data_IF_645148433666
#
_entry.id   IF_645148433666
#
_cell.length_a   1.000
_cell.length_b   1.000
_cell.length_c   1.000
_cell.angle_alpha   90.00
_cell.angle_beta   90.00
_cell.angle_gamma   90.00
#
_symmetry.space_group_name_H-M   'P 1'
#
loop_
_entity.id
_entity.type
_entity.pdbx_description
1 polymer ?
#
# COMPACT_ATOMS: atom_id res chain seq x y z
N UNK A 1 38.33 -72.69 -54.27
CA UNK A 1 38.39 -72.34 -52.63
C UNK A 1 37.38 -72.07 -51.65
N UNK A 2 37.26 -73.39 -51.58
CA UNK A 2 36.08 -73.59 -50.63
C UNK A 2 35.96 -73.40 -48.89
N UNK A 3 35.52 -71.95 -48.87
CA UNK A 3 35.66 -71.82 -47.03
C UNK A 3 34.54 -72.88 -46.07
N UNK A 4 34.91 -73.49 -45.50
CA UNK A 4 34.40 -74.24 -44.72
C UNK A 4 33.72 -73.23 -43.41
N UNK A 5 32.57 -73.47 -43.08
CA UNK A 5 31.80 -72.69 -41.73
C UNK A 5 31.76 -73.54 -40.56
N UNK A 6 33.19 -72.47 -39.87
CA UNK A 6 33.07 -73.38 -38.44
C UNK A 6 31.77 -72.83 -37.73
N UNK A 7 30.85 -74.08 -37.10
CA UNK A 7 30.09 -73.75 -36.08
C UNK A 7 30.02 -73.60 -34.89
N UNK A 8 30.37 -72.45 -34.35
CA UNK A 8 31.10 -72.49 -33.18
C UNK A 8 29.22 -73.01 -32.03
N UNK A 9 29.41 -74.26 -31.82
CA UNK A 9 28.28 -75.01 -31.16
C UNK A 9 28.49 -74.92 -28.85
N UNK A 10 28.46 -73.33 -29.12
CA UNK A 10 28.58 -73.50 -27.09
C UNK A 10 27.70 -74.59 -26.44
N UNK A 11 28.44 -74.89 -25.57
CA UNK A 11 27.58 -76.00 -24.26
C UNK A 11 26.08 -75.69 -23.97
N UNK A 12 24.77 -76.35 -23.51
CA UNK A 12 24.09 -76.23 -23.27
C UNK A 12 23.87 -75.62 -21.97
N UNK A 13 24.86 -75.76 -21.53
CA UNK A 13 25.17 -75.51 -19.78
C UNK A 13 25.40 -73.94 -19.56
N UNK A 14 26.27 -73.49 -20.43
CA UNK A 14 26.53 -72.59 -20.50
C UNK A 14 25.48 -71.25 -21.22
N UNK A 15 25.11 -71.45 -21.76
CA UNK A 15 23.70 -70.70 -22.21
C UNK A 15 22.72 -70.32 -21.58
N UNK A 16 22.51 -71.25 -20.57
CA UNK A 16 21.19 -71.57 -19.34
C UNK A 16 21.94 -70.21 -18.30
N UNK A 17 23.18 -70.39 -18.06
CA UNK A 17 23.48 -69.70 -16.86
C UNK A 17 23.53 -67.92 -17.28
N UNK A 18 24.17 -68.16 -18.67
CA UNK A 18 24.36 -66.47 -19.13
C UNK A 18 22.70 -65.92 -18.86
N UNK A 19 22.13 -66.74 -19.37
CA UNK A 19 20.21 -65.96 -19.24
C UNK A 19 20.11 -65.85 -18.28
N UNK A 20 19.79 -66.44 -16.75
CA UNK A 20 20.00 -66.38 -16.13
C UNK A 20 20.21 -64.76 -15.07
N UNK A 21 21.35 -64.94 -15.19
CA UNK A 21 22.70 -63.51 -14.11
C UNK A 21 21.95 -62.34 -15.52
N UNK A 22 22.26 -62.13 -17.02
CA UNK A 22 21.75 -61.43 -17.65
C UNK A 22 20.09 -60.53 -17.37
N UNK A 23 18.96 -61.68 -17.44
CA UNK A 23 17.95 -61.31 -17.07
C UNK A 23 17.93 -60.42 -15.28
N UNK A 24 18.34 -61.45 -14.39
CA UNK A 24 18.63 -60.72 -13.11
C UNK A 24 18.79 -59.39 -13.34
N UNK A 25 19.97 -59.34 -14.22
CA UNK A 25 20.77 -57.88 -14.08
C UNK A 25 20.28 -57.11 -15.17
N UNK A 26 20.02 -56.88 -16.26
CA UNK A 26 18.72 -56.38 -16.82
C UNK A 26 17.49 -55.92 -16.46
N UNK A 27 16.70 -56.57 -15.21
CA UNK A 27 15.68 -56.27 -14.27
C UNK A 27 16.00 -55.94 -12.91
N UNK A 28 16.87 -55.76 -12.93
CA UNK A 28 18.12 -54.66 -11.69
C UNK A 28 18.08 -53.54 -12.22
N UNK A 29 18.20 -53.37 -13.03
CA UNK A 29 18.79 -52.00 -14.02
C UNK A 29 17.24 -51.09 -14.41
N UNK A 30 16.37 -52.49 -14.95
CA UNK A 30 15.35 -51.02 -14.70
C UNK A 30 14.88 -50.85 -13.89
N UNK A 31 14.74 -51.73 -12.58
CA UNK A 31 14.01 -51.49 -11.30
C UNK A 31 14.75 -50.19 -11.06
N UNK A 32 16.12 -49.72 -10.90
CA UNK A 32 16.86 -48.66 -10.71
C UNK A 32 16.68 -48.17 -11.13
N UNK A 33 17.05 -47.99 -12.31
CA UNK A 33 16.43 -46.63 -13.39
C UNK A 33 14.99 -46.25 -12.73
N UNK A 34 14.04 -46.97 -12.92
CA UNK A 34 13.00 -46.49 -12.96
C UNK A 34 12.57 -45.65 -11.30
N UNK A 35 13.01 -46.42 -10.60
CA UNK A 35 13.14 -45.74 -9.75
C UNK A 35 14.13 -44.42 -9.20
N UNK A 36 15.13 -44.27 -9.24
CA UNK A 36 16.51 -43.16 -10.14
C UNK A 36 15.16 -42.42 -11.12
N UNK A 37 14.33 -42.50 -11.82
CA UNK A 37 13.20 -41.26 -12.53
C UNK A 37 12.53 -40.88 -11.68
N UNK A 38 11.55 -42.11 -10.89
CA UNK A 38 10.38 -41.71 -10.03
C UNK A 38 10.85 -40.44 -8.91
N UNK A 39 12.16 -41.14 -8.34
CA UNK A 39 12.63 -40.00 -7.20
C UNK A 39 12.84 -38.84 -7.71
N UNK A 40 13.69 -38.67 -9.06
CA UNK A 40 13.66 -37.32 -9.87
C UNK A 40 13.00 -36.39 -10.19
N UNK A 41 11.64 -36.80 -10.63
CA UNK A 41 10.67 -36.40 -11.09
C UNK A 41 9.63 -36.19 -9.72
N UNK A 42 9.68 -37.20 -9.28
CA UNK A 42 8.61 -36.89 -7.94
C UNK A 42 9.84 -35.97 -6.84
N UNK A 43 10.35 -35.70 -6.52
CA UNK A 43 11.18 -34.61 -5.84
C UNK A 43 11.09 -33.37 -6.63
N UNK A 44 11.63 -33.34 -8.31
CA UNK A 44 11.12 -32.20 -8.56
C UNK A 44 9.56 -30.96 -8.45
N UNK A 45 8.67 -32.55 -8.88
CA UNK A 45 7.18 -31.80 -8.91
C UNK A 45 6.89 -31.53 -7.44
N UNK A 46 7.49 -31.87 -6.22
CA UNK A 46 7.42 -31.65 -5.07
C UNK A 46 8.12 -30.25 -4.76
N UNK A 47 9.03 -30.47 -5.22
CA UNK A 47 10.31 -29.05 -4.95
C UNK A 47 8.76 -28.06 -5.69
N UNK A 48 8.54 -28.13 -7.06
CA UNK A 48 7.62 -27.37 -7.52
C UNK A 48 6.40 -26.61 -6.71
N UNK A 49 5.94 -27.65 -6.30
CA UNK A 49 4.75 -27.67 -5.94
C UNK A 49 4.87 -26.92 -4.35
N UNK A 50 6.08 -27.02 -3.89
CA UNK A 50 6.02 -26.17 -2.34
C UNK A 50 6.71 -24.94 -2.89
N UNK A 51 7.46 -24.38 -3.94
CA UNK A 51 7.65 -23.12 -4.50
C UNK A 51 6.63 -22.31 -4.80
N UNK A 52 5.37 -23.32 -5.59
CA UNK A 52 4.58 -22.36 -5.90
C UNK A 52 3.37 -22.02 -4.58
N UNK A 53 3.37 -22.88 -3.41
CA UNK A 53 2.59 -22.32 -2.46
C UNK A 53 3.59 -21.26 -1.64
N UNK A 54 4.44 -21.13 -1.72
CA UNK A 54 4.94 -20.15 -0.95
C UNK A 54 4.85 -18.75 -2.14
N UNK A 55 5.00 -18.95 -3.29
CA UNK A 55 5.21 -17.59 -4.28
C UNK A 55 3.75 -17.44 -3.86
N UNK A 56 2.82 -18.10 -3.80
CA UNK A 56 1.36 -17.89 -3.42
C UNK A 56 0.94 -17.02 -2.27
N UNK A 57 1.23 -17.58 -1.16
CA UNK A 57 1.66 -16.99 -0.36
C UNK A 57 2.19 -15.42 0.01
N UNK A 58 3.31 -15.47 -0.57
CA UNK A 58 4.38 -14.12 -0.82
C UNK A 58 3.48 -13.02 -1.33
N UNK A 59 2.49 -13.24 -2.66
CA UNK A 59 1.73 -12.51 -3.56
C UNK A 59 0.81 -12.30 -2.83
N UNK A 60 -0.14 -13.02 -2.14
CA UNK A 60 -0.87 -12.58 -1.27
C UNK A 60 -0.78 -11.66 -0.12
N UNK A 61 0.64 -12.17 0.92
CA UNK A 61 1.01 -11.02 1.80
C UNK A 61 1.60 -9.49 1.25
N UNK A 62 1.74 -9.24 -0.52
CA UNK A 62 1.73 -8.49 -0.99
C UNK A 62 0.72 -7.83 -0.94
N UNK A 63 -0.31 -8.29 -1.68
CA UNK A 63 -2.01 -7.43 -1.82
C UNK A 63 -2.28 -6.84 -0.48
N UNK A 64 -2.40 -7.80 0.93
CA UNK A 64 -2.56 -7.23 1.97
C UNK A 64 -1.86 -6.44 2.90
N UNK A 65 -0.38 -6.30 2.83
CA UNK A 65 0.02 -5.46 3.26
C UNK A 65 -0.27 -4.20 2.65
N UNK A 66 -0.10 -4.26 1.03
CA UNK A 66 -0.67 -2.77 0.18
C UNK A 66 -1.86 -2.11 1.13
N UNK A 67 -2.95 -3.24 1.14
CA UNK A 67 -4.04 -2.61 1.99
C UNK A 67 -3.57 -2.24 3.28
N UNK A 68 -3.63 -2.56 3.99
CA UNK A 68 -2.34 -2.60 5.47
C UNK A 68 -2.12 -1.20 5.28
N UNK A 69 -1.02 -1.04 4.17
CA UNK A 69 -0.20 0.52 4.38
C UNK A 69 -1.22 1.61 4.00
N UNK A 70 -2.11 1.25 3.15
CA UNK A 70 -3.10 2.55 2.95
C UNK A 70 -4.29 2.64 3.91
N UNK A 71 -4.62 1.67 4.84
CA UNK A 71 -5.02 2.07 6.09
C UNK A 71 -4.40 2.49 7.22
N UNK A 72 -3.25 2.33 7.01
CA UNK A 72 -2.58 3.05 8.06
C UNK A 72 -2.04 4.68 7.69
N UNK A 73 -2.28 4.99 6.32
CA UNK A 73 -2.29 6.11 5.99
C UNK A 73 -3.33 6.79 6.22
N UNK A 74 -4.21 6.31 5.89
CA UNK A 74 -5.91 6.61 6.20
C UNK A 74 -5.93 7.42 7.62
N UNK A 75 -5.37 6.28 8.77
CA UNK A 75 -5.03 6.65 10.66
C UNK A 75 -4.74 7.78 10.61
N UNK A 76 -3.33 8.10 10.03
CA UNK A 76 -2.42 9.33 9.84
C UNK A 76 -3.04 10.35 9.61
N UNK A 77 -3.58 10.62 8.42
CA UNK A 77 -4.67 11.52 7.43
C UNK A 77 -5.67 11.74 8.79
N UNK A 78 -6.60 10.78 9.60
CA UNK A 78 -7.73 11.41 10.51
C UNK A 78 -6.87 11.86 11.40
N UNK A 79 -5.94 11.61 12.27
CA UNK A 79 -5.31 12.47 12.85
C UNK A 79 -4.82 13.82 12.98
N UNK A 80 -4.36 13.74 11.44
CA UNK A 80 -3.97 15.14 11.22
C UNK A 80 -5.57 15.62 10.88
N UNK A 81 -6.47 15.01 10.39
CA UNK A 81 -7.99 15.91 10.13
C UNK A 81 -8.13 16.15 11.30
N UNK A 82 -8.16 16.07 12.63
CA UNK A 82 -8.43 16.13 14.10
C UNK A 82 -7.59 17.55 14.39
N UNK A 83 -6.56 18.03 13.90
CA UNK A 83 -6.15 18.71 14.37
C UNK A 83 -6.55 19.74 13.34
N UNK A 84 -6.71 19.92 12.11
CA UNK A 84 -7.05 20.64 10.85
C UNK A 84 -8.60 20.77 11.37
N UNK A 85 -9.38 19.72 11.73
CA UNK A 85 -11.06 20.01 12.22
C UNK A 85 -10.77 21.38 13.52
N UNK A 86 -9.45 21.02 14.43
CA UNK A 86 -10.10 22.14 15.50
C UNK A 86 -9.33 23.63 14.68
N UNK A 87 -8.61 23.48 14.16
CA UNK A 87 -8.42 24.99 13.89
C UNK A 87 -9.50 25.66 13.09
N UNK A 88 -10.15 24.79 11.77
CA UNK A 88 -11.15 25.24 10.96
C UNK A 88 -12.55 25.63 12.24
N UNK A 89 -12.43 24.96 12.94
CA UNK A 89 -13.41 25.57 14.08
C UNK A 89 -13.03 26.97 14.56
N UNK A 90 -11.43 26.85 14.74
CA UNK A 90 -11.68 28.21 15.76
C UNK A 90 -11.06 29.39 14.44
N UNK A 91 -11.37 29.19 13.14
CA UNK A 91 -10.97 30.17 12.48
C UNK A 91 -12.55 30.55 12.18
N UNK A 92 -13.54 29.90 12.03
CA UNK A 92 -14.91 30.47 12.14
C UNK A 92 -15.88 30.94 13.18
N UNK A 93 -15.17 30.28 13.92
CA UNK A 93 -15.29 31.42 15.09
C UNK A 93 -14.47 33.04 15.74
N UNK A 94 -13.96 33.21 14.87
CA UNK A 94 -13.53 34.76 14.39
C UNK A 94 -14.50 35.73 14.70
N UNK A 95 -14.38 36.96 15.03
CA UNK A 95 -15.42 37.79 15.17
C UNK A 95 -14.89 38.87 13.74
N UNK A 96 -15.55 38.77 13.16
CA UNK A 96 -15.62 39.28 11.50
C UNK A 96 -15.10 40.63 11.78
N UNK A 97 -15.81 41.56 12.97
CA UNK A 97 -15.37 43.20 13.01
C UNK A 97 -14.14 43.25 14.00
N UNK A 98 -13.44 42.04 14.15
CA UNK A 98 -11.42 42.01 14.41
C UNK A 98 -10.63 41.53 13.82
N UNK A 99 -11.27 41.04 12.37
CA UNK A 99 -10.23 40.20 11.92
C UNK A 99 -9.40 41.48 10.96
N UNK A 100 -9.71 42.76 10.75
CA UNK A 100 -8.58 43.93 10.46
C UNK A 100 -7.46 44.08 11.32
N UNK A 101 -8.16 43.51 12.65
CA UNK A 101 -6.65 44.21 13.60
C UNK A 101 -5.92 42.98 14.08
N UNK A 102 -5.96 41.55 13.44
CA UNK A 102 -5.12 40.17 13.55
C UNK A 102 -3.99 40.84 12.83
N UNK A 103 -2.52 40.82 12.98
CA UNK A 103 -1.65 40.69 12.28
C UNK A 103 -1.64 39.56 11.30
N UNK A 104 -1.30 39.72 9.87
CA UNK A 104 -0.93 38.63 8.73
C UNK A 104 -0.25 37.54 8.98
N UNK A 105 0.65 37.38 9.90
CA UNK A 105 1.73 36.93 10.37
C UNK A 105 0.93 35.80 11.28
N UNK A 106 0.06 36.24 12.19
CA UNK A 106 -0.75 35.22 13.14
C UNK A 106 -1.57 34.45 12.19
N UNK A 107 -1.53 34.92 10.83
CA UNK A 107 -3.04 34.14 10.67
C UNK A 107 -2.61 33.30 9.27
N UNK A 108 -1.81 33.33 8.88
CA UNK A 108 -0.59 32.49 7.68
C UNK A 108 -0.61 31.28 8.28
N UNK A 109 0.06 30.44 9.35
CA UNK A 109 -0.29 29.45 9.58
C UNK A 109 -1.60 28.58 9.59
N UNK A 110 -2.26 29.00 10.79
CA UNK A 110 -3.43 28.76 10.96
C UNK A 110 -4.54 28.36 9.46
N UNK A 111 -4.24 29.53 8.37
CA UNK A 111 -4.66 29.60 6.89
C UNK A 111 -3.82 28.51 6.25
N UNK A 112 -3.18 28.25 6.20
CA UNK A 112 -2.05 27.04 5.63
C UNK A 112 -2.38 25.71 6.55
N UNK A 113 -2.64 25.32 7.35
CA UNK A 113 -3.28 24.46 7.96
C UNK A 113 -4.70 23.81 7.38
N UNK A 114 -5.41 24.71 7.30
CA UNK A 114 -6.56 24.06 6.58
C UNK A 114 -6.39 24.29 5.07
N UNK A 115 -5.86 24.56 4.55
CA UNK A 115 -5.46 24.86 2.78
C UNK A 115 -4.59 23.82 2.20
N UNK A 116 -2.92 23.76 3.23
CA UNK A 116 -2.36 23.39 2.61
C UNK A 116 -2.52 21.42 2.74
N UNK A 117 -3.40 20.41 2.15
CA UNK A 117 -4.15 19.89 2.67
C UNK A 117 -3.16 18.57 1.24
N UNK A 118 -2.38 17.62 1.76
CA UNK A 118 -1.61 16.39 1.25
C UNK A 118 -2.75 15.82 0.39
N UNK A 119 -2.41 15.29 -0.97
CA UNK A 119 -2.99 13.97 -1.85
C UNK A 119 -3.03 12.86 -1.41
N UNK A 120 -3.98 11.73 -0.90
CA UNK A 120 -3.77 10.55 -0.84
C UNK A 120 -3.25 9.84 -2.20
N UNK A 121 -2.76 8.82 -1.80
CA UNK A 121 -2.23 7.56 -2.94
C UNK A 121 -2.03 6.19 -2.48
N UNK A 122 -2.05 5.11 -3.02
CA UNK A 122 -2.02 4.00 -2.88
C UNK A 122 -0.81 3.39 -4.08
N UNK A 123 -0.27 2.28 -3.78
CA UNK A 123 0.23 1.51 -4.95
C UNK A 123 -0.24 0.47 -5.86
N UNK A 124 -0.81 1.53 -6.70
CA UNK A 124 -0.48 0.65 -7.95
C UNK A 124 -0.41 -0.51 -8.36
N UNK A 125 1.20 -0.37 -8.26
CA UNK A 125 1.77 -1.23 -8.91
C UNK A 125 1.35 -2.79 -8.26
N UNK A 126 1.17 -3.15 -6.97
CA UNK A 126 0.23 -4.17 -6.24
C UNK A 126 -1.00 -4.76 -6.82
N UNK A 127 -1.45 -3.39 -7.48
CA UNK A 127 -2.86 -4.00 -8.38
C UNK A 127 -2.76 -4.18 -9.25
N UNK A 128 -1.97 -3.44 -9.85
CA UNK A 128 -1.56 -4.23 -11.37
C UNK A 128 -1.07 -5.31 -11.29
N UNK A 129 0.22 -5.92 -10.88
CA UNK A 129 0.28 -7.33 -10.51
C UNK A 129 -0.66 -8.03 -9.54
N UNK A 130 -1.42 -7.64 -9.53
CA UNK A 130 -2.27 -8.84 -9.05
C UNK A 130 -3.35 -8.56 -10.13
N UNK A 131 -3.80 -7.68 -10.93
CA UNK A 131 -4.96 -7.86 -12.02
C UNK A 131 -3.96 -8.60 -13.19
N UNK A 132 -2.99 -8.74 -13.55
CA UNK A 132 -2.01 -9.26 -14.62
C UNK A 132 -1.68 -10.71 -14.34
N UNK A 133 -1.41 -11.38 -13.03
CA UNK A 133 -1.31 -12.69 -12.50
C UNK A 133 -2.20 -13.81 -12.61
N UNK A 134 -2.93 -13.61 -13.14
CA UNK A 134 -4.45 -14.39 -13.58
C UNK A 134 -4.55 -16.03 -13.08
N UNK A 135 -3.10 -16.17 -13.75
CA UNK A 135 -2.59 -17.96 -13.16
C UNK A 135 -1.93 -18.17 -11.96
N UNK A 136 -1.51 -16.87 -11.43
CA UNK A 136 -1.24 -17.31 -9.73
C UNK A 136 -2.45 -17.29 -8.77
N UNK A 137 -3.58 -16.73 -9.58
CA UNK A 137 -4.92 -16.63 -8.71
C UNK A 137 -5.59 -17.64 -8.60
N UNK A 138 -6.00 -18.49 -10.08
CA UNK A 138 -6.37 -19.13 -10.45
C UNK A 138 -6.07 -20.52 -9.72
N UNK A 139 -4.63 -20.38 -9.58
CA UNK A 139 -4.40 -21.69 -8.68
C UNK A 139 -4.38 -21.56 -7.25
N UNK A 140 -4.65 -20.51 -6.41
CA UNK A 140 -4.90 -20.48 -5.40
C UNK A 140 -6.37 -21.05 -4.94
N UNK A 141 -7.10 -21.27 -5.87
CA UNK A 141 -8.60 -22.11 -5.22
C UNK A 141 -9.49 -21.15 -4.65
N UNK A 142 -9.24 -20.34 -4.35
CA UNK A 142 -10.11 -19.33 -3.57
C UNK A 142 -10.55 -18.10 -3.96
N UNK A 143 -11.76 -18.73 -5.03
CA UNK A 143 -12.55 -17.13 -5.53
C UNK A 143 -13.28 -15.75 -4.59
N UNK A 144 -13.38 -16.19 -3.63
CA UNK A 144 -13.66 -15.10 -2.31
C UNK A 144 -12.60 -14.43 -2.21
N UNK A 145 -11.14 -14.80 -2.19
CA UNK A 145 -10.22 -13.92 -1.92
C UNK A 145 -9.97 -12.88 -2.66
N UNK A 146 -10.25 -13.41 -4.01
CA UNK A 146 -10.09 -12.81 -5.42
C UNK A 146 -10.84 -11.87 -5.29
N UNK A 147 -11.90 -12.20 -5.00
CA UNK A 147 -12.73 -11.14 -5.56
C UNK A 147 -13.06 -10.13 -4.07
N UNK A 148 -12.79 -10.55 -2.92
CA UNK A 148 -12.97 -9.68 -1.82
C UNK A 148 -11.62 -8.55 -2.12
N UNK A 149 -10.13 -9.20 -2.62
CA UNK A 149 -9.33 -8.16 -2.63
C UNK A 149 -9.55 -7.20 -3.85
N UNK A 150 -10.50 -8.04 -5.07
CA UNK A 150 -11.00 -7.01 -6.05
C UNK A 150 -11.33 -5.60 -5.71
N UNK A 151 -12.03 -6.02 -4.32
CA UNK A 151 -12.90 -5.24 -4.30
C UNK A 151 -12.64 -3.96 -3.07
N UNK A 152 -11.46 -4.73 -2.43
CA UNK A 152 -10.51 -3.89 -1.46
C UNK A 152 -9.55 -2.69 -2.52
N UNK A 153 -9.22 -3.23 -3.50
CA UNK A 153 -8.27 -2.30 -4.61
C UNK A 153 -9.66 -1.21 -4.97
N UNK A 154 -11.08 -1.81 -5.76
CA UNK A 154 -12.19 -0.66 -5.99
C UNK A 154 -12.39 0.31 -4.59
N UNK A 155 -12.49 -0.34 -3.51
CA UNK A 155 -12.85 0.79 -3.06
C UNK A 155 -11.36 1.85 -2.20
N UNK A 156 -10.41 1.26 -2.38
CA UNK A 156 -8.94 2.03 -2.03
C UNK A 156 -9.11 3.44 -3.52
N UNK A 157 -9.19 2.50 -4.69
CA UNK A 157 -9.25 4.17 -5.89
C UNK A 157 -10.68 5.09 -5.25
N UNK A 158 -11.79 4.53 -5.06
CA UNK A 158 -13.11 4.90 -4.56
C UNK A 158 -12.88 6.18 -3.25
N UNK A 159 -12.09 5.26 -2.06
CA UNK A 159 -11.34 6.42 -1.23
C UNK A 159 -10.51 7.40 -1.54
N UNK A 160 -9.84 7.06 -2.59
CA UNK A 160 -8.34 8.03 -3.13
C UNK A 160 -8.50 8.99 -3.78
N UNK A 161 -9.75 8.85 -4.85
CA UNK A 161 -10.82 9.83 -5.77
C UNK A 161 -11.46 11.01 -5.05
N UNK A 162 -12.40 10.42 -4.18
CA UNK A 162 -13.22 11.40 -3.03
C UNK A 162 -12.63 12.12 -2.47
N UNK A 163 -10.98 12.05 -1.64
CA UNK A 163 -10.05 12.71 -0.68
C UNK A 163 -9.75 13.88 -1.77
N UNK A 164 -9.26 13.40 -2.94
CA UNK A 164 -8.46 13.85 -4.01
C UNK A 164 -8.77 15.07 -4.54
N UNK A 165 -10.54 14.97 -5.17
CA UNK A 165 -11.88 15.75 -5.28
C UNK A 165 -11.66 16.59 -4.35
N UNK A 166 -11.80 16.43 -3.18
CA UNK A 166 -12.37 17.45 -2.42
C UNK A 166 -11.01 18.70 -1.96
N UNK A 167 -9.74 17.75 -2.32
CA UNK A 167 -8.67 18.76 -1.72
C UNK A 167 -8.56 19.62 -2.90
N UNK A 168 -8.81 19.33 -4.33
CA UNK A 168 -8.63 19.78 -5.13
C UNK A 168 -10.11 21.08 -5.50
N UNK A 169 -10.82 21.19 -5.01
CA UNK A 169 -12.36 21.57 -4.35
C UNK A 169 -11.43 22.69 -3.50
N UNK A 170 -11.01 22.27 -2.67
CA UNK A 170 -10.72 23.57 -1.55
C UNK A 170 -9.42 24.24 -2.25
N UNK A 171 -8.55 23.78 -2.83
CA UNK A 171 -7.58 24.63 -3.69
C UNK A 171 -7.94 25.54 -4.18
N UNK A 172 -8.71 25.36 -5.21
CA UNK A 172 -9.48 25.62 -6.61
C UNK A 172 -10.57 27.09 -5.37
N UNK A 173 -11.32 26.66 -4.34
CA UNK A 173 -12.22 27.76 -3.64
C UNK A 173 -11.10 28.67 -3.36
N UNK A 174 -10.09 28.11 -2.65
CA UNK A 174 -9.25 29.74 -2.02
C UNK A 174 -8.29 30.62 -3.72
N UNK A 175 -8.15 29.81 -4.59
CA UNK A 175 -7.71 30.10 -5.11
C UNK A 175 -8.79 31.23 -6.29
N UNK A 176 -10.05 30.78 -6.43
CA UNK A 176 -11.09 32.11 -6.57
C UNK A 176 -11.14 33.19 -5.80
N UNK A 177 -11.21 32.76 -4.21
CA UNK A 177 -10.63 33.90 -3.34
C UNK A 177 -9.99 34.93 -3.92
N UNK A 178 -8.42 34.33 -3.55
CA UNK A 178 -7.52 34.92 -3.71
C UNK A 178 -7.36 35.76 -5.36
N UNK A 179 -8.27 35.48 -6.12
CA UNK A 179 -8.13 35.74 -7.76
C UNK A 179 -8.97 37.26 -7.82
N UNK A 180 -9.91 37.12 -7.07
CA UNK A 180 -10.55 38.33 -6.69
C UNK A 180 -10.46 39.83 -5.91
N UNK A 181 -9.36 39.42 -5.16
CA UNK A 181 -8.78 40.85 -4.39
C UNK A 181 -8.54 41.45 -5.47
N UNK A 182 -8.94 42.68 -4.16
CA UNK A 182 -8.79 44.22 -5.09
C UNK A 182 -7.07 44.27 -4.52
N UNK A 183 -6.64 45.49 -4.57
CA UNK A 183 -5.59 46.04 -4.32
C UNK A 183 -5.99 46.52 -3.19
N UNK A 184 -5.02 46.41 -1.68
CA UNK A 184 -5.28 46.76 -0.34
C UNK A 184 -6.44 45.93 0.50
N UNK A 185 -7.00 45.06 -0.32
CA UNK A 185 -8.07 44.20 0.64
C UNK A 185 -7.23 43.38 1.70
N UNK A 186 -7.50 43.00 2.80
CA UNK A 186 -7.08 42.07 3.97
C UNK A 186 -7.18 40.79 3.43
N UNK A 187 -6.18 39.79 3.23
CA UNK A 187 -6.68 38.75 2.86
C UNK A 187 -7.23 37.97 3.62
N UNK A 188 -6.99 37.96 4.80
CA UNK A 188 -7.73 36.90 5.91
C UNK A 188 -9.46 37.54 5.98
N UNK A 189 -9.74 38.74 6.02
CA UNK A 189 -10.63 38.78 5.88
C UNK A 189 -11.59 38.44 5.04
N UNK A 190 -11.28 38.59 3.78
CA UNK A 190 -11.55 38.21 2.18
C UNK A 190 -12.02 36.63 2.47
N UNK A 191 -10.75 35.94 2.80
CA UNK A 191 -11.40 34.63 2.70
C UNK A 191 -12.12 34.31 4.14
N UNK A 192 -12.14 34.89 5.05
CA UNK A 192 -12.91 34.31 6.10
C UNK A 192 -13.90 35.49 6.65
N UNK A 193 -14.89 35.82 5.20
CA UNK A 193 -15.70 36.62 4.79
C UNK A 193 -16.35 35.99 4.07
N UNK A 194 -15.64 35.38 2.97
CA UNK A 194 -16.33 34.23 2.03
C UNK A 194 -17.16 33.40 2.33
N UNK A 195 -18.51 33.12 1.83
CA UNK A 195 -19.50 31.70 1.73
C UNK A 195 -18.72 30.56 1.79
N UNK A 196 -18.33 30.41 0.39
CA UNK A 196 -17.36 29.22 0.11
C UNK A 196 -16.47 28.70 1.00
N UNK A 197 -16.01 29.37 0.87
CA UNK A 197 -14.66 29.21 1.90
C UNK A 197 -14.81 28.99 3.40
N UNK A 198 -16.11 29.84 4.12
CA UNK A 198 -16.59 28.74 5.07
C UNK A 198 -17.70 27.80 5.67
N UNK A 199 -17.96 27.75 4.48
CA UNK A 199 -18.55 26.14 3.68
C UNK A 199 -17.79 25.16 4.09
N UNK A 200 -16.52 25.27 2.97
CA UNK A 200 -15.54 24.68 3.26
C UNK A 200 -14.54 24.20 4.30
N UNK A 201 -14.99 25.14 5.55
CA UNK A 201 -14.37 25.13 6.67
C UNK A 201 -15.33 24.06 7.73
N UNK A 202 -16.52 24.42 7.17
CA UNK A 202 -17.68 23.40 7.93
C UNK A 202 -17.87 21.86 7.27
N UNK A 203 -17.01 21.47 6.60
CA UNK A 203 -16.98 20.18 5.91
C UNK A 203 -15.77 19.54 7.18
N UNK A 204 -14.76 20.00 7.60
CA UNK A 204 -13.51 19.51 7.59
C UNK A 204 -14.45 18.49 9.08
N UNK A 205 -14.94 18.64 9.69
CA UNK A 205 -15.28 17.26 10.85
C UNK A 205 -16.19 16.28 10.47
N UNK A 206 -17.26 16.26 9.53
CA UNK A 206 -17.51 15.58 7.88
C UNK A 206 -16.41 14.52 7.56
N UNK A 207 -15.21 15.27 7.13
CA UNK A 207 -14.24 14.99 6.37
C UNK A 207 -13.53 13.94 7.59
N UNK A 208 -13.07 14.18 8.56
CA UNK A 208 -12.68 13.59 9.68
C UNK A 208 -13.16 12.37 9.86
N UNK A 209 -14.39 12.05 10.16
CA UNK A 209 -15.09 11.05 10.59
C UNK A 209 -14.92 10.34 9.32
N UNK A 210 -15.02 10.86 7.67
CA UNK A 210 -15.40 10.13 7.09
C UNK A 210 -14.08 9.12 6.41
N UNK A 211 -12.72 10.00 6.63
CA UNK A 211 -11.41 9.03 6.94
C UNK A 211 -11.68 8.19 7.76
N UNK A 212 -11.48 8.00 8.93
CA UNK A 212 -11.93 7.42 10.28
C UNK A 212 -13.08 6.21 9.97
N UNK A 213 -13.71 6.01 9.16
CA UNK A 213 -14.80 5.12 8.62
C UNK A 213 -13.86 4.75 7.43
N UNK A 214 -13.50 5.30 6.60
CA UNK A 214 -12.42 4.30 5.74
C UNK A 214 -11.42 3.88 6.12
N UNK A 215 -10.70 4.09 7.02
CA UNK A 215 -9.81 3.42 7.71
C UNK A 215 -10.14 2.35 8.09
N UNK A 216 -11.28 2.25 9.06
CA UNK A 216 -12.26 1.09 9.55
C UNK A 216 -12.34 -0.28 8.26
N UNK A 217 -13.05 0.68 7.29
CA UNK A 217 -13.92 -0.32 5.95
C UNK A 217 -12.52 -1.07 5.54
N UNK A 218 -11.36 -0.11 4.71
CA UNK A 218 -10.49 -1.04 4.57
C UNK A 218 -9.61 -2.56 5.78
N UNK A 219 -9.65 -1.20 6.79
CA UNK A 219 -9.24 -2.88 7.59
C UNK A 219 -9.76 -4.22 7.57
N UNK A 220 -11.18 -4.16 7.48
CA UNK A 220 -12.64 -5.47 7.66
C UNK A 220 -12.42 -6.00 6.45
N UNK A 221 -11.77 -5.49 5.40
CA UNK A 221 -11.98 -5.93 3.86
C UNK A 221 -10.63 -6.50 4.12
N UNK A 222 -9.48 -6.20 5.01
CA UNK A 222 -8.27 -6.76 4.85
C UNK A 222 -8.61 -7.86 5.81
N UNK A 223 -8.82 -8.12 7.08
CA UNK A 223 -9.38 -8.86 8.25
C UNK A 223 -10.08 -10.46 7.35
N UNK A 224 -11.25 -9.48 6.56
CA UNK A 224 -11.50 -10.90 5.68
C UNK A 224 -10.51 -11.38 5.04
N UNK A 225 -10.08 -10.73 3.99
CA UNK A 225 -8.91 -11.64 2.99
C UNK A 225 -7.71 -12.36 4.08
N UNK A 226 -7.50 -11.96 5.07
CA UNK A 226 -6.45 -12.51 5.86
C UNK A 226 -7.10 -13.65 6.52
N UNK A 227 -8.45 -13.97 6.72
CA UNK A 227 -8.73 -15.24 7.14
C UNK A 227 -9.70 -16.37 6.18
N UNK A 228 -9.69 -15.47 5.00
CA UNK A 228 -9.58 -16.21 3.47
C UNK A 228 -8.44 -16.70 3.23
N UNK A 229 -7.37 -16.74 3.47
CA UNK A 229 -5.99 -17.85 3.45
C UNK A 229 -5.68 -18.07 4.37
N UNK A 230 -6.05 -17.64 5.53
CA UNK A 230 -5.23 -18.03 7.01
C UNK A 230 -3.96 -17.58 7.33
N UNK A 231 -4.11 -16.50 7.48
CA UNK A 231 -2.55 -15.68 7.41
C UNK A 231 -3.19 -14.56 8.93
N UNK A 232 -2.55 -14.52 9.69
CA UNK A 232 -2.66 -13.78 10.88
C UNK A 232 -2.40 -12.58 10.47
N UNK A 233 -3.09 -11.07 11.44
CA UNK A 233 -2.69 -10.45 11.43
C UNK A 233 -1.26 -9.69 11.79
N UNK A 234 -0.42 -10.10 12.91
CA UNK A 234 0.52 -10.38 13.28
C UNK A 234 2.00 -10.83 11.99
N UNK A 235 1.46 -11.80 11.16
CA UNK A 235 2.57 -12.09 9.39
C UNK A 235 2.21 -10.81 8.98
N UNK A 236 1.08 -10.49 8.50
CA UNK A 236 0.95 -8.96 7.67
C UNK A 236 1.98 -7.94 8.23
N UNK A 237 1.26 -7.35 9.42
CA UNK A 237 2.33 -6.39 10.14
C UNK A 237 3.61 -6.14 10.11
N UNK A 238 4.07 -7.93 10.32
CA UNK A 238 5.47 -7.64 10.16
C UNK A 238 6.30 -7.56 8.33
N UNK A 239 5.43 -8.24 8.03
CA UNK A 239 6.18 -8.40 6.55
C UNK A 239 5.74 -6.83 5.95
N UNK A 240 4.89 -5.90 6.54
CA UNK A 240 4.75 -4.63 5.89
C UNK A 240 5.71 -3.39 6.52
N UNK A 241 6.09 -4.09 7.88
CA UNK A 241 7.29 -3.34 8.38
C UNK A 241 8.31 -3.41 7.73
N UNK A 242 8.66 -4.86 7.13
CA UNK A 242 9.72 -5.10 6.58
C UNK A 242 9.73 -4.24 5.27
N UNK A 243 8.96 -4.12 4.61
CA UNK A 243 8.66 -3.08 3.64
C UNK A 243 9.17 -1.96 3.87
N UNK A 244 8.02 -1.28 4.91
CA UNK A 244 8.60 -0.17 5.07
C UNK A 244 9.91 0.33 5.03
N UNK A 245 10.71 -0.59 5.94
CA UNK A 245 12.10 -0.19 6.43
C UNK A 245 12.85 -0.38 5.24
N UNK A 246 12.47 -1.53 4.21
CA UNK A 246 13.48 -1.63 2.78
C UNK A 246 13.41 0.06 2.22
N UNK A 247 11.79 0.17 1.62
CA UNK A 247 11.65 1.81 0.98
C UNK A 247 12.11 3.06 1.73
N UNK A 248 12.29 3.03 3.07
CA UNK A 248 13.27 4.05 3.66
C UNK A 248 14.33 3.95 3.48
N UNK A 249 15.22 3.27 3.04
CA UNK A 249 16.59 3.03 2.20
C UNK A 249 16.97 3.91 0.85
N UNK A 250 15.80 3.85 0.16
CA UNK A 250 15.88 4.28 -1.26
C UNK A 250 15.37 5.51 -1.57
N UNK A 251 14.12 5.83 -1.33
CA UNK A 251 13.19 6.47 -1.64
C UNK A 251 13.62 8.08 -0.72
N UNK A 252 13.45 9.18 -1.38
CA UNK A 252 13.13 10.42 -0.63
C UNK A 252 11.41 10.60 0.07
N UNK A 253 11.66 10.64 1.70
CA UNK A 253 10.54 10.29 2.18
C UNK A 253 9.58 11.91 1.95
N UNK A 254 8.30 11.32 2.15
CA UNK A 254 7.72 13.00 1.64
C UNK A 254 7.62 14.03 2.27
N UNK A 255 8.40 13.88 3.17
CA UNK A 255 8.95 15.08 4.04
C UNK A 255 10.09 15.76 3.64
N UNK A 256 10.78 14.61 2.78
CA UNK A 256 11.63 15.28 1.64
C UNK A 256 11.77 16.71 0.90
N UNK A 257 10.60 15.78 0.19
CA UNK A 257 9.97 16.20 -0.93
C UNK A 257 8.91 18.01 -0.56
N UNK A 258 8.64 17.38 0.99
CA UNK A 258 8.39 18.88 1.41
C UNK A 258 9.33 19.64 1.80
N UNK A 259 10.60 19.26 1.79
CA UNK A 259 11.64 20.31 1.86
C UNK A 259 12.19 20.99 0.77
N UNK A 260 12.14 19.89 -0.10
CA UNK A 260 12.86 20.29 -1.48
C UNK A 260 11.72 21.47 -2.46
N UNK A 261 9.97 21.68 -1.83
CA UNK A 261 9.14 22.48 -2.55
C UNK A 261 9.60 23.63 -1.64
N UNK A 262 9.53 23.94 -0.48
CA UNK A 262 10.22 24.79 0.70
C UNK A 262 11.34 25.90 0.38
N UNK A 263 11.39 26.90 -0.12
CA UNK A 263 12.62 27.42 -0.46
C UNK A 263 13.45 27.85 1.17
N UNK A 264 14.76 27.67 0.92
CA UNK A 264 15.24 27.47 2.23
C UNK A 264 14.90 28.77 3.62
N UNK A 265 14.62 29.90 2.76
CA UNK A 265 13.69 31.37 3.22
C UNK A 265 12.71 31.00 3.70
N UNK A 266 11.76 30.16 3.62
CA UNK A 266 10.45 29.85 3.89
C UNK A 266 10.93 28.81 5.10
N UNK A 267 11.65 27.96 5.43
CA UNK A 267 11.91 27.29 6.31
C UNK A 267 12.41 28.09 7.83
N UNK A 268 13.39 29.01 7.44
CA UNK A 268 13.80 30.14 8.97
C UNK A 268 12.68 30.83 9.23
N UNK A 269 11.86 31.04 8.16
CA UNK A 269 10.58 31.87 8.93
C UNK A 269 9.44 31.24 9.67
N UNK A 270 9.57 29.90 9.07
CA UNK A 270 8.26 29.09 10.11
C UNK A 270 9.11 28.61 11.32
N UNK A 271 10.37 28.41 11.76
CA UNK A 271 10.68 27.99 13.24
C UNK A 271 10.11 28.49 14.15
N UNK A 272 10.52 29.84 14.29
CA UNK A 272 9.75 31.11 15.07
C UNK A 272 8.33 30.84 15.52
N UNK A 273 7.75 30.71 14.11
CA UNK A 273 5.98 30.63 14.42
C UNK A 273 5.76 29.06 15.15
N UNK A 274 6.25 28.00 14.85
CA UNK A 274 6.15 26.81 15.17
C UNK A 274 5.93 26.70 17.65
N UNK A 275 7.29 27.67 17.47
CA UNK A 275 7.35 27.47 19.26
C UNK A 275 6.65 28.56 19.60
N UNK A 276 6.12 29.67 18.65
CA UNK A 276 4.93 30.55 19.48
C UNK A 276 4.06 29.69 19.31
N UNK A 277 3.19 29.10 18.18
CA UNK A 277 1.99 28.33 18.25
C UNK A 277 2.46 26.97 19.56
N UNK A 278 2.91 26.29 20.00
CA UNK A 278 3.83 25.52 21.36
C UNK A 278 3.21 26.43 22.39
N UNK A 279 3.71 27.26 22.34
CA UNK A 279 3.60 28.31 23.46
C UNK A 279 2.27 28.87 23.44
N UNK A 280 1.62 29.16 23.06
CA UNK A 280 -0.34 29.62 23.17
C UNK A 280 -0.59 28.01 23.16
N UNK A 281 -0.72 27.16 22.61
CA UNK A 281 -0.80 25.58 22.83
C UNK A 281 -0.76 24.92 24.25
N UNK A 282 0.46 25.13 25.20
CA UNK A 282 0.37 24.99 26.03
C UNK A 282 -0.09 25.89 27.23
N UNK A 283 -0.64 27.13 26.98
CA UNK A 283 -1.55 28.30 27.75
C UNK A 283 -2.36 27.57 27.90
N UNK A 284 -2.96 27.36 26.67
CA UNK A 284 -4.94 26.70 26.83
C UNK A 284 -5.00 25.19 27.59
N UNK A 285 -4.24 24.85 27.87
CA UNK A 285 -3.73 23.71 28.62
C UNK A 285 -3.84 23.94 30.53
N UNK A 286 -3.85 24.95 30.84
CA UNK A 286 -3.82 25.19 32.00
C UNK A 286 -5.25 26.17 32.02
#
# INVERSE_FOLDING_TARGET
MKRLPIKFRMPKSARTWAKGSTMREMALTIIATTISIILTFGTAALLERCQRVEDRKLSAMMVMSNIEQFSRQLDRLAQDMAYRDSVATWLLNLPVDKLDNIPPEEMTNPINTVVALDLLSHDRSTEGIFSNSSDTWKNLGNFQFIDNVGSSFSEMNDIEQHWNDWVNENVATVNDVLTHMQPGEHTLTKLLTNNTFRQLLETFHARQNWVQYASAHCRSLNQKNMELIGITEEEIMDFTDQRERKDDGNEPTVSEFRTKQLSPDSLTTLQPMIQHIDSIMKGLKK
#
